data_IF_285266060428
#
_entry.id   IF_285266060428
#
_cell.length_a   1.000
_cell.length_b   1.000
_cell.length_c   1.000
_cell.angle_alpha   90.00
_cell.angle_beta   90.00
_cell.angle_gamma   90.00
#
_symmetry.space_group_name_H-M   'P 1'
#
loop_
_entity.id
_entity.type
_entity.pdbx_description
1 polymer ?
#
# COMPACT_ATOMS: atom_id res chain seq x y z
N UNK A 1 -4.37 39.42 -5.18
CA UNK A 1 -4.04 37.79 -5.46
C UNK A 1 -3.89 37.07 -3.80
N UNK A 2 -4.63 35.95 -3.81
CA UNK A 2 -4.57 35.62 -2.92
C UNK A 2 -4.03 33.57 -3.29
N UNK A 3 -2.77 33.37 -2.87
CA UNK A 3 -2.59 32.13 -3.74
C UNK A 3 -2.17 31.36 -2.02
N UNK A 4 -3.61 30.64 -1.54
CA UNK A 4 -3.13 29.77 -0.45
C UNK A 4 -3.47 28.25 -0.57
N UNK A 5 -2.61 27.22 -1.01
CA UNK A 5 -2.03 26.26 -0.74
C UNK A 5 -3.04 24.95 -1.53
N UNK A 6 -2.24 23.83 -2.19
CA UNK A 6 -3.45 22.58 -2.39
C UNK A 6 -3.28 21.36 -0.92
N UNK A 7 -5.11 21.73 -1.08
CA UNK A 7 -6.06 20.82 0.48
C UNK A 7 -5.76 19.70 -0.37
N UNK A 8 -4.35 18.73 -0.29
CA UNK A 8 -4.88 17.43 -0.38
C UNK A 8 -5.69 17.00 0.24
N UNK A 9 -6.49 16.36 -0.90
CA UNK A 9 -7.58 15.43 0.11
C UNK A 9 -7.69 14.54 0.92
N UNK A 10 -8.35 14.76 2.12
CA UNK A 10 -8.64 13.48 3.52
C UNK A 10 -7.97 12.42 3.22
N UNK A 11 -8.50 11.98 1.84
CA UNK A 11 -7.90 10.68 1.49
C UNK A 11 -7.03 10.59 1.07
N UNK A 12 -5.48 11.19 0.53
CA UNK A 12 -4.13 11.25 0.13
C UNK A 12 -3.72 11.13 1.31
N UNK A 13 -3.71 12.11 2.25
CA UNK A 13 -2.92 12.23 3.50
C UNK A 13 -3.32 11.48 4.20
N UNK A 14 -4.34 10.24 4.64
CA UNK A 14 -4.58 8.87 4.72
C UNK A 14 -3.75 7.89 4.04
N UNK A 15 -3.52 8.03 3.10
CA UNK A 15 -3.12 7.22 1.92
C UNK A 15 -1.51 7.23 1.90
N UNK A 16 -1.05 8.21 2.29
CA UNK A 16 0.44 9.14 2.88
C UNK A 16 0.93 8.23 3.75
N UNK A 17 0.07 8.34 4.95
CA UNK A 17 0.32 8.11 6.64
C UNK A 17 0.51 6.50 6.69
N UNK A 18 -0.26 5.54 5.38
CA UNK A 18 -0.52 4.07 5.32
C UNK A 18 0.87 3.83 4.55
N UNK A 19 1.12 4.64 3.46
CA UNK A 19 2.51 4.22 3.20
C UNK A 19 3.43 4.14 3.86
N UNK A 20 3.81 5.72 4.42
CA UNK A 20 4.97 5.28 5.92
C UNK A 20 4.65 3.77 6.64
N UNK A 21 3.43 3.73 7.60
CA UNK A 21 3.75 3.03 7.75
C UNK A 21 4.18 1.62 7.24
N UNK A 22 3.98 1.68 6.29
CA UNK A 22 3.95 0.22 4.86
C UNK A 22 5.56 0.26 4.92
N UNK A 23 6.07 1.19 4.35
CA UNK A 23 7.47 1.28 3.98
C UNK A 23 8.48 1.13 4.97
N UNK A 24 7.58 1.46 6.66
CA UNK A 24 8.29 0.98 7.98
C UNK A 24 8.87 -0.72 8.13
N UNK A 25 7.99 -1.55 7.43
CA UNK A 25 7.73 -2.97 7.38
C UNK A 25 8.69 -3.92 6.10
N UNK A 26 9.05 -2.62 5.57
CA UNK A 26 10.12 -4.22 4.47
C UNK A 26 11.25 -3.22 4.64
N UNK A 27 12.08 -3.69 4.07
CA UNK A 27 14.44 -3.22 4.50
C UNK A 27 14.23 -2.44 3.18
N UNK A 28 15.31 -0.78 3.00
CA UNK A 28 15.65 0.04 2.48
C UNK A 28 16.05 -1.00 1.36
N UNK A 29 15.17 -0.75 -0.21
CA UNK A 29 16.06 -1.02 -1.22
C UNK A 29 15.40 -2.19 -1.51
N UNK A 30 13.89 -2.92 -0.74
CA UNK A 30 13.26 -3.87 -0.88
C UNK A 30 12.22 -3.96 -2.31
N UNK A 31 11.85 -4.42 -3.41
CA UNK A 31 11.25 -4.51 -4.34
C UNK A 31 9.90 -4.18 -4.25
N UNK A 32 9.02 -3.38 -3.88
CA UNK A 32 7.86 -3.23 -3.25
C UNK A 32 6.93 -2.99 -4.01
N UNK A 33 5.56 -3.04 -4.55
CA UNK A 33 4.81 -1.98 -4.85
C UNK A 33 3.59 -2.25 -4.80
N UNK A 34 2.69 -1.14 -4.61
CA UNK A 34 1.18 -1.63 -4.17
C UNK A 34 0.64 -1.23 -5.05
N UNK A 35 -0.36 -2.56 -5.77
CA UNK A 35 -0.59 -2.76 -6.64
C UNK A 35 -1.87 -2.82 -6.46
N UNK A 36 -2.79 -2.63 -5.53
CA UNK A 36 -4.25 -2.04 -5.38
C UNK A 36 -4.58 -0.73 -3.95
N UNK A 37 -4.89 -0.17 -4.02
CA UNK A 37 -5.71 0.13 -2.70
C UNK A 37 -6.95 1.18 -3.25
N UNK A 38 -7.80 0.48 -1.72
CA UNK A 38 -9.35 1.01 -2.02
C UNK A 38 -9.68 1.51 -0.28
N UNK A 39 -10.27 3.16 -0.59
CA UNK A 39 -10.99 3.72 0.51
C UNK A 39 -11.94 3.48 0.95
N UNK A 40 -12.34 2.87 1.80
CA UNK A 40 -14.01 2.63 2.50
C UNK A 40 -14.07 3.94 3.04
N UNK A 41 -15.46 4.64 2.87
CA UNK A 41 -15.80 5.22 3.43
C UNK A 41 -16.67 5.38 4.82
N UNK A 42 -17.48 4.24 4.68
CA UNK A 42 -18.48 3.73 5.78
C UNK A 42 -17.54 3.44 7.27
N UNK A 43 -16.14 2.90 6.60
CA UNK A 43 -15.41 2.14 7.84
C UNK A 43 -13.97 2.92 7.52
N UNK A 44 -13.83 4.04 7.93
CA UNK A 44 -12.76 5.21 7.31
C UNK A 44 -11.00 4.44 7.43
N UNK A 45 -10.93 3.41 6.17
CA UNK A 45 -9.86 2.32 6.31
C UNK A 45 -9.39 2.35 5.35
N UNK A 46 -8.10 1.86 4.64
CA UNK A 46 -7.45 1.71 3.55
C UNK A 46 -7.01 0.15 3.58
N UNK A 47 -7.81 -0.47 2.51
CA UNK A 47 -7.23 -1.66 2.14
C UNK A 47 -6.44 -1.81 1.27
N UNK A 48 -5.00 -2.24 1.23
CA UNK A 48 -4.00 -2.47 0.75
C UNK A 48 -3.46 -3.55 0.39
N UNK A 49 -3.05 -3.91 -1.50
CA UNK A 49 -2.32 -5.14 -1.74
C UNK A 49 -1.14 -4.74 -2.14
N UNK A 50 -0.07 -5.42 -1.45
CA UNK A 50 1.13 -5.32 -1.54
C UNK A 50 1.86 -6.23 -2.66
N UNK A 51 2.40 -6.40 -3.57
CA UNK A 51 3.22 -7.39 -4.50
C UNK A 51 4.72 -7.35 -3.84
N UNK A 52 5.64 -8.31 -3.21
CA UNK A 52 6.74 -7.98 -2.41
C UNK A 52 7.72 -9.60 -2.66
N UNK A 53 8.87 -9.47 -1.85
CA UNK A 53 9.81 -10.77 -2.02
C UNK A 53 8.83 -11.69 -1.31
N UNK A 54 8.80 -12.59 -1.57
CA UNK A 54 8.37 -13.51 0.00
C UNK A 54 9.75 -14.59 0.17
N UNK A 55 10.00 -15.90 1.03
CA UNK A 55 10.60 -16.32 1.38
C UNK A 55 10.95 -17.40 0.51
N UNK A 56 12.54 -17.54 -0.13
CA UNK A 56 12.66 -18.89 -0.73
C UNK A 56 12.87 -18.07 -2.68
N UNK A 57 12.68 -16.70 -2.28
CA UNK A 57 12.79 -15.82 -3.77
C UNK A 57 11.60 -16.45 -4.63
N UNK A 58 10.45 -16.30 -3.81
CA UNK A 58 8.73 -16.56 -4.81
C UNK A 58 8.32 -15.25 -4.30
N UNK A 59 7.89 -14.63 -5.24
CA UNK A 59 6.74 -13.42 -4.66
C UNK A 59 5.38 -13.79 -4.25
N UNK A 60 5.39 -12.88 -3.11
CA UNK A 60 3.88 -12.58 -2.74
C UNK A 60 2.95 -11.53 -3.19
N UNK A 61 1.64 -11.95 -2.75
CA UNK A 61 0.74 -10.56 -2.68
C UNK A 61 0.29 -10.52 -1.02
N UNK A 62 1.00 -9.28 -0.15
CA UNK A 62 0.40 -9.42 0.96
C UNK A 62 -0.61 -8.09 1.21
N UNK A 63 -1.35 -8.76 2.31
CA UNK A 63 -2.67 -7.69 1.97
C UNK A 63 -2.91 -6.94 3.37
N UNK A 64 -2.95 -5.93 3.56
CA UNK A 64 -2.88 -4.52 4.59
C UNK A 64 -4.53 -3.90 4.96
N UNK A 65 -4.95 -3.52 6.13
CA UNK A 65 -6.10 -2.92 6.27
C UNK A 65 -5.22 -1.75 7.60
N UNK A 66 -5.47 -0.75 6.59
CA UNK A 66 -5.13 0.63 7.29
C UNK A 66 -6.01 1.22 8.32
N UNK A 67 -6.33 1.25 9.63
CA UNK A 67 -7.79 2.13 10.36
C UNK A 67 -7.48 3.46 10.49
N UNK A 68 -8.30 4.49 10.25
CA UNK A 68 -7.41 5.91 10.12
C UNK A 68 -7.42 6.64 11.34
N UNK A 69 -8.47 5.93 12.28
CA UNK A 69 -9.04 6.53 13.62
C UNK A 69 -8.14 5.98 14.13
N UNK A 70 -7.74 4.90 14.42
CA UNK A 70 -6.46 4.02 15.58
C UNK A 70 -5.12 4.88 15.10
N UNK A 71 -4.96 4.71 13.67
CA UNK A 71 -3.90 4.71 13.03
C UNK A 71 -2.92 3.34 12.75
N UNK A 72 -3.77 2.62 13.07
CA UNK A 72 -2.89 1.11 13.22
C UNK A 72 -3.08 0.10 11.37
N UNK A 73 -2.36 -0.14 11.20
CA UNK A 73 -1.82 -1.10 10.41
C UNK A 73 -1.86 -2.59 10.62
N UNK A 74 -3.12 -3.18 9.98
CA UNK A 74 -3.07 -4.60 10.36
C UNK A 74 -3.01 -5.40 8.95
N UNK A 75 -2.37 -6.43 9.38
CA UNK A 75 -2.15 -7.95 8.36
C UNK A 75 -3.41 -8.41 8.12
N UNK A 76 -3.49 -8.64 6.77
CA UNK A 76 -4.67 -9.55 6.73
C UNK A 76 -4.71 -10.73 5.80
N UNK A 77 -3.47 -11.27 5.31
CA UNK A 77 -3.02 -12.55 4.81
C UNK A 77 -2.13 -12.51 3.61
N UNK A 78 -1.53 -13.66 3.10
CA UNK A 78 -0.62 -13.30 1.73
C UNK A 78 -1.19 -14.66 0.88
N UNK A 79 -0.77 -14.02 -0.52
CA UNK A 79 -1.24 -15.43 -1.37
C UNK A 79 0.11 -15.32 -2.15
N UNK A 80 0.79 -16.60 -2.59
CA UNK A 80 1.47 -16.81 -4.24
C UNK A 80 1.29 -15.63 -5.08
N UNK A 81 2.69 -14.84 -5.96
CA UNK A 81 1.94 -14.55 -6.79
C UNK A 81 2.64 -15.19 -7.93
N UNK A 82 2.46 -14.72 -9.30
CA UNK A 82 2.81 -15.26 -10.15
C UNK A 82 3.70 -14.80 -11.05
N UNK A 83 4.77 -14.62 -12.45
CA UNK A 83 5.15 -14.19 -12.92
C UNK A 83 4.50 -12.92 -13.54
N UNK A 84 3.03 -13.21 -14.32
CA UNK A 84 1.80 -12.22 -14.78
C UNK A 84 2.03 -11.25 -13.59
N UNK A 85 1.62 -11.42 -12.67
CA UNK A 85 1.23 -10.73 -11.59
C UNK A 85 2.64 -9.55 -11.43
N UNK A 86 3.94 -10.11 -11.22
CA UNK A 86 5.41 -9.32 -11.16
C UNK A 86 5.43 -8.61 -12.63
N UNK A 87 4.60 -8.97 -13.55
CA UNK A 87 4.96 -7.87 -14.65
C UNK A 87 3.78 -7.03 -14.73
N UNK A 88 2.30 -7.21 -14.60
CA UNK A 88 1.39 -5.81 -14.39
C UNK A 88 2.23 -4.86 -13.27
N UNK A 89 2.32 -5.53 -11.64
CA UNK A 89 3.07 -4.64 -10.90
C UNK A 89 4.30 -3.63 -11.25
N UNK A 90 5.30 -4.55 -11.94
CA UNK A 90 6.36 -2.86 -12.69
C UNK A 90 5.85 -2.60 -13.52
N UNK A 91 4.73 -2.51 -14.12
CA UNK A 91 3.61 -2.05 -15.33
C UNK A 91 3.48 -0.44 -14.70
N UNK A 92 2.06 -1.15 -13.82
CA UNK A 92 1.31 0.05 -13.29
C UNK A 92 1.20 0.03 -11.81
N UNK A 93 2.11 -0.22 -11.31
CA UNK A 93 2.13 -0.69 -9.26
C UNK A 93 2.78 0.39 -9.50
N UNK A 94 2.52 1.21 -8.20
CA UNK A 94 2.90 2.42 -7.57
C UNK A 94 3.75 1.73 -6.39
N UNK A 95 5.47 2.45 -7.03
CA UNK A 95 6.55 1.90 -6.11
C UNK A 95 5.89 2.26 -4.20
N UNK A 96 6.34 1.51 -3.05
CA UNK A 96 5.88 1.49 -2.00
C UNK A 96 7.29 2.57 -1.60
#
# INVERSE_FOLDING_TARGET
>A
MNILQPTADPAQQSLDACARLLAAIFQPGEQVWICEAAYEINEPIWRVTLLCPGERGVWVFRRYRYDIPSGTLHFTGMMPAGEADLAVARRSGRPL
#
